data_IF_896450058231
#
_entry.id   IF_896450058231
#
_cell.length_a   1.000
_cell.length_b   1.000
_cell.length_c   1.000
_cell.angle_alpha   90.00
_cell.angle_beta   90.00
_cell.angle_gamma   90.00
#
_symmetry.space_group_name_H-M   'P 1'
#
loop_
_entity.id
_entity.type
_entity.pdbx_description
1 polymer ?
#
# COMPACT_ATOMS: atom_id res chain seq x y z
N UNK A 1 -16.05 -9.88 8.02
CA UNK A 1 -16.36 -9.29 6.90
C UNK A 1 -16.19 -7.36 6.79
N UNK A 2 -16.08 -7.01 7.87
CA UNK A 2 -15.56 -5.29 8.18
C UNK A 2 -15.08 -4.63 7.89
N UNK A 3 -13.25 -5.66 7.63
CA UNK A 3 -11.99 -5.58 7.14
C UNK A 3 -12.44 -5.20 5.38
N UNK A 4 -12.83 -5.80 5.28
CA UNK A 4 -13.09 -6.44 3.64
C UNK A 4 -13.84 -4.93 3.11
N UNK A 5 -14.98 -4.58 3.80
CA UNK A 5 -16.02 -3.19 3.58
C UNK A 5 -14.56 -1.85 3.69
N UNK A 6 -14.15 -2.07 4.78
CA UNK A 6 -13.42 -0.72 4.99
C UNK A 6 -12.28 -0.94 3.83
N UNK A 7 -11.67 -1.76 3.57
CA UNK A 7 -11.07 -1.88 2.61
C UNK A 7 -10.99 -1.34 1.48
N UNK A 8 -12.58 -1.43 0.56
CA UNK A 8 -13.16 -1.24 0.02
C UNK A 8 -13.25 0.51 0.07
N UNK A 9 -13.83 1.09 0.89
CA UNK A 9 -14.44 2.38 1.27
C UNK A 9 -13.35 3.01 0.68
N UNK A 10 -11.73 2.44 1.40
CA UNK A 10 -10.17 2.60 1.30
C UNK A 10 -9.61 3.13 -0.28
N UNK A 11 -9.98 2.25 -0.79
CA UNK A 11 -9.75 1.98 -2.22
C UNK A 11 -10.73 3.31 -2.90
N UNK A 12 -11.83 3.25 -2.66
CA UNK A 12 -12.89 4.09 -3.34
C UNK A 12 -11.84 5.54 -3.22
N UNK A 13 -11.83 5.66 -1.68
CA UNK A 13 -11.05 7.36 -1.13
C UNK A 13 -9.59 7.27 -1.91
N UNK A 14 -8.47 6.41 -2.51
CA UNK A 14 -7.74 6.44 -2.86
C UNK A 14 -7.85 7.16 -4.16
N UNK A 15 -8.60 6.29 -4.97
CA UNK A 15 -8.94 6.44 -6.06
C UNK A 15 -9.64 7.91 -6.68
N UNK A 16 -10.22 7.87 -5.91
CA UNK A 16 -10.90 9.74 -6.15
C UNK A 16 -9.36 10.52 -5.92
N UNK A 17 -8.90 10.37 -4.61
CA UNK A 17 -7.56 11.45 -4.55
C UNK A 17 -6.58 11.12 -5.83
N UNK A 18 -5.88 10.01 -6.31
CA UNK A 18 -5.40 10.05 -7.62
C UNK A 18 -6.05 10.73 -8.53
N UNK A 19 -7.31 10.73 -8.91
CA UNK A 19 -7.76 11.57 -10.10
C UNK A 19 -8.08 13.33 -9.55
N UNK A 20 -8.34 13.11 -8.57
CA UNK A 20 -8.45 15.10 -8.33
C UNK A 20 -6.76 15.02 -8.04
N UNK A 21 -5.75 14.50 -7.95
CA UNK A 21 -4.62 15.07 -7.77
C UNK A 21 -3.94 15.23 -9.29
N UNK A 22 -4.27 14.41 -9.87
CA UNK A 22 -4.35 14.59 -11.37
C UNK A 22 -5.06 15.38 -12.12
N UNK A 23 -6.02 15.94 -11.91
CA UNK A 23 -6.33 16.81 -12.26
C UNK A 23 -6.35 18.50 -12.09
N UNK A 24 -5.51 18.70 -10.93
CA UNK A 24 -5.50 19.44 -10.48
C UNK A 24 -3.95 19.75 -10.84
N UNK A 25 -2.69 18.86 -10.81
CA UNK A 25 -1.69 18.92 -11.49
C UNK A 25 -1.44 19.60 -12.24
N UNK A 26 -0.51 20.94 -12.25
CA UNK A 26 -0.38 22.11 -13.40
C UNK A 26 1.07 21.86 -13.61
N UNK A 27 2.29 21.40 -12.52
CA UNK A 27 3.55 20.96 -13.22
C UNK A 27 3.68 19.88 -13.93
N UNK A 28 3.43 19.33 -14.58
CA UNK A 28 3.16 18.38 -15.52
C UNK A 28 5.24 18.17 -16.07
N UNK A 29 5.78 18.84 -15.89
CA UNK A 29 7.42 18.70 -16.39
C UNK A 29 8.10 18.59 -15.37
N UNK A 30 7.92 19.05 -13.95
CA UNK A 30 8.66 18.54 -12.76
C UNK A 30 8.53 17.24 -12.33
N UNK A 31 7.22 17.05 -12.76
CA UNK A 31 6.48 15.34 -12.37
C UNK A 31 7.02 14.30 -13.21
N UNK A 32 7.58 14.92 -14.87
CA UNK A 32 8.46 13.94 -15.27
C UNK A 32 9.82 14.08 -15.30
N UNK A 33 10.00 15.03 -14.42
CA UNK A 33 11.74 15.26 -14.32
C UNK A 33 12.16 13.90 -13.22
N UNK A 34 10.95 13.96 -12.41
CA UNK A 34 10.72 12.63 -11.30
C UNK A 34 10.75 11.52 -11.67
N UNK A 35 9.57 11.32 -12.50
CA UNK A 35 9.78 10.13 -13.13
C UNK A 35 10.71 9.35 -13.86
N UNK A 36 11.60 10.53 -14.46
CA UNK A 36 12.39 9.50 -14.87
C UNK A 36 14.09 9.67 -13.83
N UNK A 37 14.04 10.21 -12.84
CA UNK A 37 14.71 9.86 -11.70
C UNK A 37 14.62 8.43 -11.13
N UNK A 38 13.34 8.41 -11.10
CA UNK A 38 12.53 7.30 -9.99
C UNK A 38 12.75 6.04 -10.77
N UNK A 39 12.98 5.97 -12.51
CA UNK A 39 13.32 5.11 -13.27
C UNK A 39 14.51 4.62 -13.58
N UNK A 40 15.48 5.40 -12.51
CA UNK A 40 17.01 5.15 -12.45
C UNK A 40 17.37 4.07 -11.31
N UNK A 41 18.45 4.14 -11.00
CA UNK A 41 18.72 2.53 -9.76
C UNK A 41 17.62 2.76 -8.14
N UNK A 42 16.90 3.98 -8.32
CA UNK A 42 15.91 4.63 -6.60
C UNK A 42 15.32 3.41 -7.00
N UNK A 43 14.72 2.87 -8.00
CA UNK A 43 13.42 2.40 -7.98
C UNK A 43 13.48 0.76 -7.07
N UNK A 44 14.74 0.29 -7.79
CA UNK A 44 15.13 -0.77 -6.86
C UNK A 44 15.11 -0.64 -5.23
N UNK A 45 15.96 0.58 -4.57
CA UNK A 45 15.98 0.68 -3.23
C UNK A 45 14.26 0.94 -2.92
N UNK A 46 13.37 1.74 -3.74
CA UNK A 46 12.24 1.95 -3.08
C UNK A 46 11.48 0.62 -3.17
N UNK A 47 11.74 -0.44 -4.14
CA UNK A 47 10.81 -2.07 -4.38
C UNK A 47 11.67 -2.56 -3.26
N UNK A 48 12.72 -2.45 -2.60
CA UNK A 48 13.21 -3.17 -1.47
C UNK A 48 12.79 -2.00 -0.22
N UNK A 49 12.69 -0.97 -0.07
CA UNK A 49 12.47 -0.31 0.71
C UNK A 49 10.54 -0.90 1.58
N UNK A 50 10.10 -1.23 0.22
CA UNK A 50 8.10 -1.46 0.67
C UNK A 50 8.68 -3.26 0.97
N UNK A 51 9.25 -4.01 0.39
CA UNK A 51 9.81 -5.18 1.24
C UNK A 51 9.82 -5.10 2.79
N UNK A 52 10.66 -4.41 2.94
CA UNK A 52 11.17 -4.43 4.71
C UNK A 52 9.75 -3.60 5.68
N UNK A 53 9.32 -2.77 4.62
CA UNK A 53 8.27 -2.13 5.43
C UNK A 53 7.31 -2.30 5.55
N UNK A 54 6.55 -3.70 4.51
CA UNK A 54 5.65 -4.64 4.16
C UNK A 54 5.72 -5.61 5.09
N UNK A 55 6.95 -5.94 5.53
CA UNK A 55 7.01 -7.14 6.10
C UNK A 55 6.65 -7.02 8.08
N UNK A 56 7.58 -5.56 8.19
CA UNK A 56 7.51 -4.88 9.58
C UNK A 56 6.16 -5.22 9.49
N UNK A 57 4.99 -4.62 8.88
CA UNK A 57 3.74 -4.38 9.04
C UNK A 57 2.75 -5.61 9.00
N UNK A 58 2.91 -6.36 8.29
CA UNK A 58 2.53 -7.73 8.29
C UNK A 58 2.70 -8.56 9.36
N UNK A 59 3.94 -8.87 10.01
CA UNK A 59 4.03 -9.39 11.24
C UNK A 59 3.34 -8.92 11.94
N UNK A 60 3.92 -7.67 12.71
CA UNK A 60 2.41 -7.47 13.65
C UNK A 60 1.02 -7.09 13.42
N UNK A 61 0.32 -7.05 11.83
CA UNK A 61 -1.15 -7.18 11.71
C UNK A 61 -1.19 -8.83 12.02
N UNK A 62 -0.78 -9.87 11.51
CA UNK A 62 -0.51 -11.07 12.10
C UNK A 62 -0.64 -11.78 13.22
N UNK A 63 -0.12 -10.53 14.39
CA UNK A 63 -0.12 -11.13 15.60
C UNK A 63 -0.83 -10.48 16.04
N UNK A 64 -1.90 -9.41 15.97
CA UNK A 64 -2.71 -8.97 16.79
C UNK A 64 -3.68 -9.31 16.22
N UNK A 65 -4.21 -9.50 15.04
CA UNK A 65 -5.37 -10.10 14.46
C UNK A 65 -5.76 -11.69 13.81
N UNK A 66 -4.59 -12.05 13.19
CA UNK A 66 -4.75 -13.69 13.20
C UNK A 66 -4.79 -14.52 14.02
N UNK A 67 -3.67 -14.72 15.23
CA UNK A 67 -3.27 -15.33 16.22
C UNK A 67 -4.66 -16.06 17.06
N UNK A 68 -5.52 -15.03 17.07
CA UNK A 68 -6.84 -15.34 18.60
C UNK A 68 -7.88 -16.19 17.49
N UNK A 69 -8.11 -16.44 16.26
CA UNK A 69 -9.11 -17.02 15.42
C UNK A 69 -8.81 -18.57 15.34
N UNK A 70 -7.86 -19.18 15.70
CA UNK A 70 -7.29 -20.42 15.26
C UNK A 70 -8.83 -21.44 14.90
N UNK A 71 -9.69 -21.56 15.59
CA UNK A 71 -10.41 -22.48 15.42
C UNK A 71 -11.70 -22.66 14.03
N UNK A 72 -11.45 -21.53 13.13
CA UNK A 72 -12.53 -21.28 12.13
C UNK A 72 -11.54 -21.39 10.89
N UNK A 73 -10.10 -21.83 10.83
CA UNK A 73 -9.50 -21.40 10.08
C UNK A 73 -9.58 -22.39 8.40
N UNK A 74 -10.12 -23.53 8.79
CA UNK A 74 -9.79 -24.39 7.41
C UNK A 74 -10.30 -24.36 6.18
N UNK A 75 -11.31 -23.48 6.16
CA UNK A 75 -12.09 -23.21 4.53
C UNK A 75 -11.79 -21.45 4.57
N UNK A 76 -11.37 -20.94 5.03
CA UNK A 76 -10.83 -19.52 5.08
C UNK A 76 -9.49 -19.40 4.69
N UNK A 77 -8.61 -20.28 5.40
CA UNK A 77 -6.92 -19.69 5.28
C UNK A 77 -6.27 -19.89 4.10
N UNK A 78 -6.59 -20.63 2.70
CA UNK A 78 -6.20 -20.18 0.99
C UNK A 78 -6.59 -18.35 1.28
N UNK A 79 -7.87 -18.35 1.14
CA UNK A 79 -8.38 -17.01 0.85
C UNK A 79 -7.49 -15.22 1.40
N UNK A 80 -7.44 -16.19 2.89
CA UNK A 80 -6.88 -15.50 4.36
C UNK A 80 -5.38 -14.72 3.80
N UNK A 81 -4.48 -15.82 3.41
CA UNK A 81 -3.44 -15.69 3.33
C UNK A 81 -3.30 -14.83 2.21
N UNK A 82 -3.81 -15.27 0.99
CA UNK A 82 -3.55 -15.07 -0.46
C UNK A 82 -4.31 -13.04 0.01
N UNK A 83 -5.33 -12.04 0.75
CA UNK A 83 -5.37 -11.03 0.95
C UNK A 83 -4.27 -10.90 1.89
N UNK A 84 -3.59 -11.13 2.76
CA UNK A 84 -2.71 -10.76 3.68
C UNK A 84 -1.25 -10.59 3.11
N UNK A 85 -0.91 -11.43 1.95
CA UNK A 85 -0.07 -11.09 1.15
C UNK A 85 -0.13 -10.59 0.19
N UNK A 86 -1.20 -9.77 -0.02
CA UNK A 86 -1.39 -9.56 -1.58
C UNK A 86 -0.51 -7.94 -1.30
N UNK A 87 -0.82 -6.98 -0.24
CA UNK A 87 0.42 -5.65 -0.39
C UNK A 87 2.16 -6.27 -0.71
N UNK A 88 2.37 -7.20 -0.66
CA UNK A 88 3.69 -7.77 -1.51
C UNK A 88 3.79 -7.39 -2.86
N UNK A 89 2.68 -7.58 -3.60
CA UNK A 89 2.60 -6.86 -5.29
C UNK A 89 3.18 -5.52 -5.26
N UNK A 90 2.57 -4.61 -4.20
CA UNK A 90 3.43 -3.23 -4.98
C UNK A 90 5.15 -3.24 -4.77
N UNK A 91 6.15 -3.91 -4.04
CA UNK A 91 7.11 -4.23 -4.38
C UNK A 91 7.80 -4.00 -5.94
N UNK A 92 6.09 -4.53 -7.06
CA UNK A 92 6.58 -4.23 -8.05
C UNK A 92 6.22 -2.83 -8.67
N UNK A 93 5.90 -1.64 -7.82
CA UNK A 93 5.16 -0.67 -8.41
C UNK A 93 6.10 0.59 -8.67
N UNK A 94 7.32 0.45 -8.10
CA UNK A 94 8.38 1.64 -8.63
C UNK A 94 9.64 0.52 -9.60
N UNK A 95 9.15 -0.40 -10.25
CA UNK A 95 9.87 -1.23 -11.12
C UNK A 95 9.46 -0.73 -12.76
N UNK A 96 8.31 -0.24 -13.16
CA UNK A 96 7.63 0.51 -14.35
C UNK A 96 8.44 1.66 -14.96
N UNK A 97 8.59 1.47 -15.97
CA UNK A 97 9.59 2.50 -17.02
C UNK A 97 8.71 3.82 -16.86
N UNK A 98 9.16 4.76 -16.98
CA UNK A 98 8.76 5.95 -17.33
C UNK A 98 7.87 6.11 -18.71
N UNK A 99 8.52 5.68 -19.64
CA UNK A 99 7.97 5.40 -20.88
C UNK A 99 6.39 4.60 -20.95
N UNK A 100 6.41 3.72 -19.90
CA UNK A 100 5.43 2.53 -19.79
C UNK A 100 3.57 3.37 -19.71
N UNK A 101 3.14 3.57 -21.12
CA UNK A 101 1.54 4.15 -21.01
C UNK A 101 0.97 2.69 -19.97
N UNK A 102 0.53 3.59 -18.86
CA UNK A 102 -0.65 2.95 -18.18
C UNK A 102 -2.22 2.69 -18.72
N UNK A 103 -3.09 2.25 -19.04
CA UNK A 103 -4.61 2.29 -19.30
C UNK A 103 -5.43 2.79 -17.65
N UNK A 104 -6.32 3.02 -18.16
CA UNK A 104 -7.04 2.97 -16.61
C UNK A 104 -7.26 1.62 -15.66
N UNK A 105 -6.77 0.51 -16.31
CA UNK A 105 -6.81 -0.60 -15.22
C UNK A 105 -5.39 -0.71 -14.34
N UNK A 106 -4.53 -0.58 -14.59
CA UNK A 106 -2.95 -1.24 -14.03
C UNK A 106 -3.30 0.12 -12.80
N UNK A 107 -3.66 1.91 -12.91
CA UNK A 107 -4.33 2.29 -11.97
C UNK A 107 -5.38 2.19 -10.40
N UNK A 108 -6.44 1.35 -11.40
CA UNK A 108 -7.27 0.62 -10.55
C UNK A 108 -6.76 -0.33 -9.44
N UNK A 109 -6.27 -1.14 -10.24
CA UNK A 109 -5.49 -2.45 -9.99
C UNK A 109 -4.56 -2.00 -8.62
N UNK A 110 -3.55 -1.28 -9.17
CA UNK A 110 -2.84 -0.51 -7.92
C UNK A 110 -3.15 0.74 -6.89
N UNK A 111 -4.10 1.04 -6.88
CA UNK A 111 -5.08 1.42 -5.54
C UNK A 111 -5.86 0.45 -5.05
N UNK A 112 -6.12 -0.62 -5.50
CA UNK A 112 -6.57 -1.42 -5.15
C UNK A 112 -5.53 -2.59 -4.02
N UNK A 113 -4.87 -2.58 -4.74
CA UNK A 113 -3.52 -3.07 -3.50
C UNK A 113 -3.25 -1.93 -2.55
N UNK A 114 -2.94 -1.06 -3.01
CA UNK A 114 -2.88 0.13 -1.80
C UNK A 114 -3.46 0.21 -0.40
N UNK A 115 -4.93 0.07 -0.86
CA UNK A 115 -5.98 0.19 -0.05
C UNK A 115 -5.84 -0.66 1.25
N UNK A 116 -5.07 -2.21 0.77
CA UNK A 116 -4.99 -3.03 1.86
C UNK A 116 -3.96 -2.67 2.73
N UNK A 117 -2.28 -2.37 2.56
CA UNK A 117 -1.59 -1.96 3.62
C UNK A 117 -2.06 -0.59 4.04
N UNK A 118 -2.75 0.41 3.71
CA UNK A 118 -3.41 1.78 4.61
C UNK A 118 -4.59 0.89 5.15
N UNK A 119 -5.44 -0.15 5.25
CA UNK A 119 -6.42 -0.05 5.98
C UNK A 119 -5.91 -1.21 7.25
N UNK A 120 -4.37 -2.30 6.70
CA UNK A 120 -3.85 -3.04 7.89
C UNK A 120 -3.08 -1.92 8.74
N UNK A 121 -2.48 -0.60 8.44
CA UNK A 121 -1.89 0.25 9.10
C UNK A 121 -2.68 1.09 9.97
N UNK A 122 -3.92 1.79 9.65
CA UNK A 122 -5.11 2.05 10.10
C UNK A 122 -5.43 1.29 11.42
N UNK A 123 -5.71 0.42 11.25
CA UNK A 123 -5.84 -0.51 12.19
C UNK A 123 -5.34 -1.09 13.12
N UNK A 124 -3.98 -0.76 12.75
CA UNK A 124 -2.93 -1.53 13.79
C UNK A 124 -2.71 -0.38 14.10
N UNK A 125 -2.81 0.87 14.21
CA UNK A 125 -2.65 2.22 14.56
C UNK A 125 -3.63 2.78 16.05
N UNK A 126 -4.69 2.22 15.94
CA UNK A 126 -5.98 2.46 16.45
C UNK A 126 -6.50 1.90 17.19
N UNK A 127 -6.25 0.36 16.87
CA UNK A 127 -6.72 -0.77 17.74
C UNK A 127 -5.97 -1.02 19.43
N UNK A 128 -7.09 -0.94 20.16
CA UNK A 128 -6.54 -1.12 21.60
C UNK A 128 -6.65 -2.72 22.10
N UNK A 129 -6.52 -3.46 21.07
CA UNK A 129 -6.61 -5.12 21.15
C UNK A 129 -4.96 -5.26 21.79
N UNK A 130 -4.78 -6.16 22.99
CA UNK A 130 -3.52 -6.75 23.44
C UNK A 130 -2.99 -7.76 22.23
N UNK A 131 -1.71 -7.96 22.46
CA UNK A 131 -0.80 -8.67 21.12
C UNK A 131 -1.41 -10.58 21.94
N UNK A 132 -2.08 -10.74 20.83
CA UNK A 132 -2.25 -13.00 21.04
C UNK A 132 -0.99 -13.59 21.34
N UNK A 133 -0.73 -14.17 22.31
CA UNK A 133 0.41 -15.26 22.85
C UNK A 133 -0.46 -16.27 22.87
N UNK A 134 0.28 -17.23 23.08
CA UNK A 134 -0.34 -19.01 22.83
C UNK A 134 -0.45 -19.33 24.42
N UNK A 135 -0.21 -18.55 25.70
CA UNK A 135 -0.61 -19.20 26.39
C UNK A 135 -0.51 -17.47 27.48
N UNK A 136 -2.10 -17.17 27.63
CA UNK A 136 -2.48 -16.10 28.21
C UNK A 136 -2.61 -14.78 27.74
N UNK A 137 -3.41 -13.90 28.42
CA UNK A 137 -3.55 -12.88 27.90
C UNK A 137 -2.45 -11.48 28.69
N UNK A 138 -1.35 -11.53 28.16
CA UNK A 138 -0.13 -11.20 28.78
C UNK A 138 -0.38 -9.43 28.73
N UNK A 139 -0.63 -9.17 30.13
CA UNK A 139 -0.50 -7.74 29.54
C UNK A 139 0.70 -6.78 29.36
N UNK A 140 0.77 -6.20 28.61
CA UNK A 140 1.78 -5.05 28.20
C UNK A 140 3.49 -5.32 29.20
N UNK A 141 4.32 -5.38 27.85
CA UNK A 141 5.66 -4.88 28.43
C UNK A 141 6.07 -3.38 27.56
N UNK A 142 5.95 -2.34 27.66
CA UNK A 142 6.03 -1.27 27.26
C UNK A 142 6.91 -1.15 25.39
N UNK A 143 7.40 -2.32 25.54
CA UNK A 143 8.31 -2.40 24.43
C UNK A 143 7.54 -2.90 23.04
N UNK A 144 5.84 -3.90 22.94
CA UNK A 144 5.42 -4.17 22.34
C UNK A 144 4.54 -3.15 21.50
N UNK A 145 4.15 -2.32 22.45
CA UNK A 145 3.33 -1.37 21.63
C UNK A 145 4.54 0.02 20.55
N UNK A 146 4.83 -0.09 20.94
CA UNK A 146 6.02 0.83 19.87
C UNK A 146 6.53 -0.45 18.61
N UNK A 147 6.31 -1.42 18.76
CA UNK A 147 6.32 -2.08 17.64
C UNK A 147 5.42 -2.33 17.00
N UNK A 148 3.61 -2.52 17.44
CA UNK A 148 2.43 -2.07 16.73
C UNK A 148 2.47 -0.97 16.40
N UNK A 149 2.83 0.41 16.75
CA UNK A 149 2.68 1.38 15.94
C UNK A 149 3.68 1.57 14.67
N UNK A 150 5.19 0.90 14.58
CA UNK A 150 6.25 0.89 13.95
C UNK A 150 5.50 0.26 12.39
N UNK A 151 4.80 -0.72 12.99
CA UNK A 151 3.92 -1.76 11.97
C UNK A 151 2.96 -1.18 11.32
N UNK A 152 2.33 -0.43 11.97
CA UNK A 152 1.10 0.38 11.35
C UNK A 152 1.31 1.73 10.52
N UNK A 153 2.74 2.27 11.02
CA UNK A 153 2.68 3.51 10.42
C UNK A 153 3.71 2.89 8.83
N UNK A 154 4.52 1.61 9.01
CA UNK A 154 5.20 1.29 7.91
C UNK A 154 4.68 0.83 6.68
N UNK A 155 3.13 0.19 6.76
CA UNK A 155 2.26 -0.03 6.17
C UNK A 155 1.38 1.08 5.51
N UNK A 156 0.94 2.25 6.44
CA UNK A 156 0.50 3.76 6.41
C UNK A 156 1.30 4.44 5.01
N UNK A 157 3.19 4.46 5.77
CA UNK A 157 4.15 4.92 4.45
C UNK A 157 4.01 4.41 2.79
N UNK A 158 3.54 3.35 2.92
CA UNK A 158 3.69 2.15 2.26
C UNK A 158 2.48 2.34 1.24
N UNK A 159 1.77 2.53 1.58
CA UNK A 159 0.05 3.18 0.82
C UNK A 159 0.34 4.36 0.17
N UNK A 160 0.41 5.26 0.70
CA UNK A 160 0.87 6.90 0.66
C UNK A 160 1.92 7.04 -0.64
N UNK A 161 3.10 6.58 -0.08
CA UNK A 161 4.12 6.81 -1.31
C UNK A 161 3.88 5.74 -2.74
N UNK A 162 2.93 4.41 -2.13
CA UNK A 162 2.24 3.86 -3.89
C UNK A 162 0.92 4.75 -4.16
N UNK A 163 0.42 5.54 -3.87
CA UNK A 163 -0.54 6.65 -4.12
C UNK A 163 0.17 7.62 -4.92
N UNK A 164 1.31 8.30 -4.18
CA UNK A 164 2.50 9.22 -5.32
C UNK A 164 2.69 8.48 -6.61
N UNK A 165 3.56 7.11 -6.74
CA UNK A 165 3.83 6.70 -7.78
C UNK A 165 2.75 6.41 -8.40
N UNK A 166 1.58 6.15 -8.37
CA UNK A 166 0.63 6.13 -9.07
C UNK A 166 0.07 7.14 -9.71
N UNK A 167 0.07 8.41 -8.93
CA UNK A 167 -0.19 9.61 -9.72
C UNK A 167 0.56 10.30 -10.29
N UNK A 168 2.47 10.06 -10.08
CA UNK A 168 3.39 10.15 -11.06
C UNK A 168 3.35 9.60 -12.04
N UNK A 169 3.00 8.50 -12.62
CA UNK A 169 3.01 7.89 -13.63
C UNK A 169 1.01 8.20 -14.67
N UNK A 170 0.18 8.31 -13.96
CA UNK A 170 -0.73 8.72 -14.63
C UNK A 170 -0.92 10.02 -15.00
N UNK A 171 0.28 11.40 -14.50
CA UNK A 171 0.25 12.65 -15.10
C UNK A 171 1.40 12.73 -15.99
N UNK A 172 2.81 11.58 -16.13
CA UNK A 172 3.50 11.26 -16.98
C UNK A 172 2.79 11.23 -18.09
N UNK A 173 1.83 9.99 -18.28
CA UNK A 173 1.71 9.32 -19.01
C UNK A 173 0.44 10.69 -20.43
N UNK A 174 -0.46 11.49 -19.53
CA UNK A 174 -1.17 12.28 -19.49
C UNK A 174 -0.48 14.05 -20.77
N UNK A 175 0.82 14.07 -20.07
CA UNK A 175 1.46 14.81 -20.66
C UNK A 175 2.71 14.07 -21.81
N UNK A 176 3.04 13.23 -21.65
CA UNK A 176 3.57 12.36 -22.94
C UNK A 176 2.66 12.52 -24.12
N UNK A 177 1.38 12.10 -23.72
CA UNK A 177 0.46 11.52 -24.95
C UNK A 177 -0.27 12.89 -25.55
N UNK A 178 0.11 14.27 -24.66
CA UNK A 178 -0.14 16.12 -25.17
C UNK A 178 1.07 16.37 -25.90
N UNK A 179 2.44 15.75 -25.41
CA UNK A 179 3.36 16.17 -26.36
C UNK A 179 3.51 15.37 -27.92
N UNK A 180 3.33 14.09 -27.75
CA UNK A 180 2.86 13.33 -29.16
C UNK A 180 2.04 13.89 -30.43
N UNK A 181 0.88 14.64 -29.53
CA UNK A 181 -0.34 15.40 -30.50
C UNK A 181 0.00 16.46 -30.59
N UNK A 182 1.11 17.13 -30.08
CA UNK A 182 1.32 18.87 -30.61
C UNK A 182 2.57 18.59 -31.73
N UNK A 183 3.42 17.45 -32.33
CA UNK A 183 4.27 17.34 -33.15
C UNK A 183 3.39 16.80 -34.57
#
# INVERSE_FOLDING_TARGET
MEWFITSLIVFVIILLAVELINSISKNKKRIMDIAIELDSWVKYCLSLAYVVLISIGIYEFTFYFMLEAATLWAIVFPITIIVIFTPYLLLFLPLFKYTSTWGIFPIILWSMVSALPLTYGINLLITSKMRTTESDVVAYTNGEEVFKYVGGASLVIVAVTAMVLIIIKSVTKKYTKELISEE
#
